data_IF_822531479439
#
_entry.id   IF_822531479439
#
_cell.length_a   1.000
_cell.length_b   1.000
_cell.length_c   1.000
_cell.angle_alpha   90.00
_cell.angle_beta   90.00
_cell.angle_gamma   90.00
#
_symmetry.space_group_name_H-M   'P 1'
#
loop_
_entity.id
_entity.type
_entity.pdbx_description
1 polymer ?
#
# COMPACT_ATOMS: atom_id res chain seq x y z
N UNK A 1 26.13 11.53 -13.09
CA UNK A 1 25.93 12.52 -12.70
C UNK A 1 24.22 11.78 -12.03
N UNK A 2 25.05 10.31 -11.85
CA UNK A 2 24.82 9.49 -10.75
C UNK A 2 23.85 9.73 -10.04
N UNK A 3 22.54 9.08 -9.96
CA UNK A 3 22.44 8.35 -8.92
C UNK A 3 21.53 7.47 -9.87
N UNK A 4 21.33 6.21 -9.66
CA UNK A 4 21.12 4.74 -9.71
C UNK A 4 20.21 4.63 -8.69
N UNK A 5 18.81 5.21 -8.50
CA UNK A 5 17.72 4.90 -7.89
C UNK A 5 17.96 3.21 -7.30
N UNK A 6 19.20 2.56 -6.96
CA UNK A 6 18.79 1.32 -5.90
C UNK A 6 17.61 0.99 -5.91
N UNK A 7 16.30 0.23 -6.54
CA UNK A 7 15.03 0.06 -6.39
C UNK A 7 14.63 -0.87 -5.46
N UNK A 8 15.11 0.09 -4.16
CA UNK A 8 15.02 -0.60 -2.55
C UNK A 8 14.19 0.67 -2.00
N UNK A 9 12.86 -0.47 -1.39
CA UNK A 9 11.73 0.87 -0.31
C UNK A 9 12.62 0.89 0.73
N UNK A 10 13.30 1.93 1.25
CA UNK A 10 13.81 2.48 2.48
C UNK A 10 13.03 2.98 4.11
N UNK A 11 12.62 2.34 4.45
CA UNK A 11 11.97 2.47 5.61
C UNK A 11 12.61 3.93 6.37
N UNK A 12 11.19 4.57 6.73
CA UNK A 12 11.42 5.86 7.18
C UNK A 12 10.75 5.68 8.92
N UNK A 13 11.31 5.74 9.37
CA UNK A 13 10.86 5.52 11.27
C UNK A 13 9.71 6.46 11.56
N UNK A 14 9.23 7.43 10.62
CA UNK A 14 8.23 8.80 10.61
C UNK A 14 7.71 8.74 9.79
N UNK A 15 7.41 7.73 8.89
CA UNK A 15 6.35 7.35 7.71
C UNK A 15 6.03 5.78 7.62
N UNK A 16 5.14 5.74 8.01
CA UNK A 16 4.38 4.32 8.52
C UNK A 16 4.47 3.56 6.78
N UNK A 17 4.73 2.68 6.42
CA UNK A 17 3.97 1.77 5.23
C UNK A 17 3.81 0.43 5.47
N UNK A 18 2.44 0.36 5.26
CA UNK A 18 1.75 -0.68 5.52
C UNK A 18 0.87 -1.39 4.20
N UNK A 19 1.54 -2.55 3.38
CA UNK A 19 1.14 -3.03 2.29
C UNK A 19 0.01 -4.05 2.78
N UNK A 20 -1.31 -4.30 1.92
CA UNK A 20 -1.99 -5.06 2.06
C UNK A 20 -1.92 -6.32 1.33
N UNK A 21 -1.55 -7.43 1.50
CA UNK A 21 -1.40 -8.83 0.99
C UNK A 21 -2.57 -9.63 0.93
N UNK A 22 -3.31 -10.04 -0.04
CA UNK A 22 -4.00 -11.08 -0.21
C UNK A 22 -4.77 -11.58 -1.87
N UNK A 23 -4.67 -12.82 -1.72
CA UNK A 23 -5.34 -13.36 -3.02
C UNK A 23 -6.50 -12.30 -3.68
N UNK A 24 -6.51 -12.66 -4.32
CA UNK A 24 -7.99 -11.76 -5.85
C UNK A 24 -9.31 -12.17 -4.66
N UNK A 25 -9.88 -11.52 -4.83
CA UNK A 25 -11.60 -11.98 -4.43
C UNK A 25 -11.70 -11.83 -2.64
N UNK A 26 -10.44 -11.79 -2.11
CA UNK A 26 -10.65 -11.61 -0.57
C UNK A 26 -11.11 -10.65 0.18
N UNK A 27 -11.33 -9.24 -0.81
CA UNK A 27 -12.08 -8.21 -0.14
C UNK A 27 -11.22 -6.96 0.14
N UNK A 28 -9.69 -7.03 -0.24
CA UNK A 28 -9.05 -5.61 -0.33
C UNK A 28 -9.46 -4.33 -0.54
N UNK A 29 -10.23 -4.26 -1.41
CA UNK A 29 -10.59 -3.26 -1.50
C UNK A 29 -11.82 -2.37 -0.64
N UNK A 30 -12.33 -3.37 -0.13
CA UNK A 30 -13.97 -3.54 1.01
C UNK A 30 -13.21 -3.16 2.38
N UNK A 31 -12.23 -3.60 2.61
CA UNK A 31 -11.20 -3.42 3.89
C UNK A 31 -10.86 -2.11 3.59
N UNK A 32 -10.23 -1.25 2.85
CA UNK A 32 -9.53 -0.04 2.58
C UNK A 32 -10.92 0.89 2.37
N UNK A 33 -11.95 0.54 2.01
CA UNK A 33 -13.21 2.10 1.68
C UNK A 33 -13.68 1.99 3.63
N UNK A 34 -13.29 1.02 3.86
CA UNK A 34 -13.90 1.05 5.88
C UNK A 34 -12.96 1.53 6.24
N UNK A 35 -11.70 1.19 6.17
CA UNK A 35 -10.19 1.85 6.94
C UNK A 35 -10.05 3.58 6.50
N UNK A 36 -10.18 3.83 5.42
CA UNK A 36 -9.61 4.84 5.27
C UNK A 36 -10.78 6.39 6.06
N UNK A 37 -12.01 6.30 5.88
CA UNK A 37 -13.05 7.01 6.73
C UNK A 37 -12.10 6.79 8.49
N UNK A 38 -12.26 5.20 8.71
CA UNK A 38 -12.06 5.35 10.45
C UNK A 38 -10.46 5.52 10.50
N UNK A 39 -9.42 5.71 10.05
CA UNK A 39 -8.44 6.56 10.09
C UNK A 39 -8.32 8.12 10.17
N UNK A 40 -9.21 8.37 8.92
CA UNK A 40 -9.19 9.89 8.92
C UNK A 40 -10.30 10.14 10.55
N UNK A 41 -11.05 10.06 11.13
CA UNK A 41 -11.43 9.75 11.82
C UNK A 41 -11.03 10.06 13.15
N UNK A 42 -9.42 9.19 13.32
CA UNK A 42 -8.61 8.89 14.25
C UNK A 42 -7.45 9.64 13.95
N UNK A 43 -7.57 10.73 13.08
CA UNK A 43 -6.40 11.87 13.17
C UNK A 43 -5.51 11.58 11.92
N UNK A 44 -5.36 10.21 11.28
CA UNK A 44 -4.50 9.98 10.48
C UNK A 44 -4.77 9.85 9.03
N UNK A 45 -3.99 10.82 8.27
CA UNK A 45 -4.43 10.89 7.00
C UNK A 45 -3.22 10.02 5.89
N UNK A 46 -4.05 9.22 5.84
CA UNK A 46 -3.85 8.19 4.76
C UNK A 46 -3.15 8.55 3.42
N UNK A 47 -2.11 8.22 2.91
CA UNK A 47 -2.10 7.86 1.36
C UNK A 47 -2.17 6.40 0.57
N UNK A 48 -2.82 6.41 -0.48
CA UNK A 48 -3.18 5.17 -0.85
C UNK A 48 -1.75 4.68 -2.36
N UNK A 49 -1.16 3.91 -2.06
CA UNK A 49 -0.51 3.88 -3.22
C UNK A 49 -0.98 2.20 -4.16
N UNK A 50 -1.45 2.35 -5.08
CA UNK A 50 -1.66 1.28 -5.57
C UNK A 50 -1.33 0.29 -6.90
N UNK A 51 -1.30 -0.59 -7.30
CA UNK A 51 -0.76 -1.18 -8.89
C UNK A 51 -2.10 -1.70 -9.39
N UNK A 52 -2.10 -1.16 -10.42
CA UNK A 52 -3.25 -1.36 -11.78
C UNK A 52 -2.34 -2.97 -12.21
N UNK A 53 -3.35 -3.58 -12.87
CA UNK A 53 -3.11 -4.73 -13.20
C UNK A 53 -3.49 -4.91 -14.89
N UNK A 54 -3.75 -3.87 -15.13
CA UNK A 54 -3.82 -3.46 -16.50
C UNK A 54 -3.76 -1.75 -17.11
N UNK A 55 -4.01 -1.47 -18.28
CA UNK A 55 -3.46 -0.14 -18.72
C UNK A 55 -4.88 0.77 -18.29
N UNK A 56 -4.48 2.35 -17.88
CA UNK A 56 -5.43 2.73 -17.47
C UNK A 56 -5.14 4.40 -17.93
N UNK A 57 -6.49 5.12 -18.26
CA UNK A 57 -6.32 6.32 -18.21
C UNK A 57 -7.43 7.40 -16.91
N UNK A 58 -7.04 8.15 -15.99
CA UNK A 58 -7.37 9.25 -15.12
C UNK A 58 -8.24 10.22 -16.07
N UNK A 59 -7.92 10.86 -17.27
CA UNK A 59 -8.58 11.47 -18.23
C UNK A 59 -9.34 10.83 -18.63
N UNK A 60 -10.80 11.43 -19.28
CA UNK A 60 -11.25 11.00 -20.84
C UNK A 60 -10.63 10.92 -21.74
N UNK A 61 -10.71 9.93 -22.89
CA UNK A 61 -10.63 9.74 -23.96
C UNK A 61 -10.98 10.50 -24.94
N UNK A 62 -10.22 11.46 -25.88
CA UNK A 62 -11.07 12.72 -26.87
C UNK A 62 -11.43 13.53 -25.93
N UNK A 63 -10.76 14.28 -24.52
CA UNK A 63 -10.87 14.99 -24.12
C UNK A 63 -9.66 16.27 -23.97
N UNK A 64 -9.70 17.60 -23.92
CA UNK A 64 -8.23 18.19 -23.96
C UNK A 64 -6.65 17.29 -23.61
N UNK A 65 -6.71 17.41 -22.02
CA UNK A 65 -5.88 16.33 -21.32
C UNK A 65 -5.26 15.27 -21.63
N UNK A 66 -6.44 14.79 -22.18
CA UNK A 66 -6.34 13.40 -22.55
C UNK A 66 -5.17 13.26 -24.30
N UNK A 67 -5.73 14.47 -25.16
CA UNK A 67 -5.24 14.57 -26.10
C UNK A 67 -3.79 15.18 -25.79
N UNK A 68 -3.71 16.27 -25.14
CA UNK A 68 -2.73 16.84 -24.95
C UNK A 68 -0.87 15.78 -24.32
N UNK A 69 -1.73 14.70 -23.20
CA UNK A 69 -1.12 13.90 -22.94
C UNK A 69 -1.06 12.88 -24.38
N UNK A 70 -1.30 12.76 -25.29
CA UNK A 70 -1.14 11.76 -26.33
C UNK A 70 -0.28 12.41 -27.53
N UNK A 71 -0.35 13.80 -27.28
CA UNK A 71 0.48 14.60 -27.78
C UNK A 71 1.76 14.30 -27.39
N UNK A 72 2.09 14.32 -26.29
CA UNK A 72 3.50 13.98 -25.54
C UNK A 72 4.07 14.83 -24.57
N UNK A 73 2.70 15.33 -24.00
CA UNK A 73 2.76 16.51 -22.35
C UNK A 73 2.89 15.65 -21.72
N UNK A 74 4.39 15.13 -20.84
CA UNK A 74 4.87 14.53 -19.39
C UNK A 74 5.58 15.14 -18.82
N UNK A 75 5.60 15.50 -17.53
CA UNK A 75 4.18 15.24 -16.99
C UNK A 75 3.01 15.93 -17.40
N UNK A 76 1.60 15.40 -17.34
CA UNK A 76 0.57 16.37 -17.75
C UNK A 76 -0.02 16.68 -16.01
N UNK A 77 -0.59 17.76 -15.68
CA UNK A 77 -1.17 18.19 -14.27
C UNK A 77 -2.20 18.93 -14.50
N UNK A 78 -3.39 18.15 -14.16
CA UNK A 78 -4.93 18.81 -14.31
C UNK A 78 -5.28 19.33 -12.79
N UNK A 79 -5.88 20.86 -12.55
CA UNK A 79 -6.60 20.89 -11.31
C UNK A 79 -7.58 21.79 -11.72
N UNK A 80 -8.47 21.42 -10.27
CA UNK A 80 -9.89 22.27 -10.40
C UNK A 80 -9.96 22.66 -8.89
N UNK A 81 -11.19 23.08 -8.76
CA UNK A 81 -11.05 23.55 -7.05
C UNK A 81 -11.71 22.47 -6.21
N UNK A 82 -11.96 21.30 -7.05
CA UNK A 82 -11.40 20.07 -5.75
C UNK A 82 -10.87 18.98 -5.93
N UNK A 83 -9.98 18.85 -6.54
CA UNK A 83 -9.05 18.01 -7.07
C UNK A 83 -7.71 18.60 -7.88
N UNK A 84 -6.82 17.87 -7.97
CA UNK A 84 -5.54 17.46 -8.84
C UNK A 84 -5.01 16.28 -9.20
N UNK A 85 -4.84 16.42 -10.31
CA UNK A 85 -4.98 14.92 -10.84
C UNK A 85 -3.21 15.24 -11.43
N UNK A 86 -1.89 14.36 -11.80
CA UNK A 86 -0.77 14.66 -12.00
C UNK A 86 -0.97 12.98 -12.82
N UNK A 87 -0.68 13.09 -14.18
CA UNK A 87 -0.16 12.17 -15.05
C UNK A 87 1.78 11.99 -15.75
N UNK A 88 2.12 11.01 -15.71
CA UNK A 88 3.12 10.52 -15.71
C UNK A 88 3.41 9.27 -16.75
N UNK A 89 4.02 9.74 -18.24
CA UNK A 89 3.73 8.74 -18.85
C UNK A 89 5.31 7.71 -18.79
N UNK A 90 5.19 6.43 -18.67
CA UNK A 90 6.53 5.46 -18.00
C UNK A 90 6.60 4.09 -19.27
N UNK A 91 6.78 4.95 -20.54
CA UNK A 91 6.68 3.99 -21.28
C UNK A 91 7.84 3.29 -21.57
N UNK A 92 8.21 2.10 -21.55
CA UNK A 92 9.97 1.04 -21.40
C UNK A 92 9.44 0.37 -19.99
N UNK A 93 8.87 0.79 -19.48
CA UNK A 93 9.35 0.14 -17.66
C UNK A 93 8.11 -0.98 -18.03
N UNK A 94 8.79 -1.76 -17.34
CA UNK A 94 8.18 -3.35 -17.23
C UNK A 94 7.04 -3.40 -16.01
N UNK A 95 7.91 -2.90 -14.84
CA UNK A 95 6.78 -2.79 -13.54
C UNK A 95 7.00 -1.52 -12.66
N UNK A 96 5.50 -1.07 -11.86
CA UNK A 96 5.83 0.01 -11.00
C UNK A 96 7.14 0.04 -10.27
N UNK A 97 7.70 1.06 -9.88
CA UNK A 97 8.44 0.98 -8.99
C UNK A 97 7.98 1.55 -7.75
N UNK A 98 7.99 0.63 -6.50
CA UNK A 98 7.43 1.37 -5.14
C UNK A 98 8.08 2.51 -4.48
N UNK A 99 9.58 2.47 -4.48
CA UNK A 99 10.52 3.23 -3.77
C UNK A 99 10.03 4.37 -4.21
N UNK A 100 10.12 3.99 -6.14
CA UNK A 100 9.58 5.67 -6.81
C UNK A 100 8.48 6.39 -6.18
N UNK A 101 7.43 5.34 -5.84
CA UNK A 101 6.18 6.23 -5.71
C UNK A 101 6.08 6.69 -4.29
N UNK A 102 6.51 6.23 -3.79
CA UNK A 102 6.93 6.44 -1.99
C UNK A 102 7.46 8.07 -2.09
N UNK A 103 8.39 8.12 -2.96
CA UNK A 103 9.12 9.32 -3.08
C UNK A 103 8.68 10.69 -3.99
N UNK A 104 7.74 10.06 -4.28
CA UNK A 104 6.58 11.10 -5.13
C UNK A 104 5.42 11.69 -4.02
N UNK A 105 5.29 10.80 -3.03
CA UNK A 105 3.81 10.79 -2.13
C UNK A 105 4.70 11.66 -1.03
N UNK A 106 5.70 11.36 -0.66
CA UNK A 106 6.52 11.59 0.96
C UNK A 106 6.15 12.82 1.09
N UNK A 107 6.50 14.01 -0.06
CA UNK A 107 6.61 15.19 0.09
C UNK A 107 4.91 15.79 0.50
N UNK A 108 4.03 15.52 0.14
CA UNK A 108 2.89 15.92 0.62
C UNK A 108 2.64 15.76 1.64
N UNK A 109 3.03 15.02 2.47
CA UNK A 109 3.25 14.61 4.23
C UNK A 109 1.94 13.94 4.59
N UNK A 110 1.76 12.39 4.69
CA UNK A 110 0.81 12.10 4.57
C UNK A 110 1.51 11.33 5.91
N UNK A 111 0.44 10.52 6.82
CA UNK A 111 0.95 10.15 8.51
C UNK A 111 0.67 8.78 8.04
N UNK A 112 0.36 8.10 6.79
CA UNK A 112 0.27 6.55 7.29
C UNK A 112 0.58 6.50 4.90
N UNK A 113 1.05 5.51 4.39
CA UNK A 113 0.80 5.26 3.29
C UNK A 113 0.63 3.20 3.36
N UNK A 114 -0.58 3.39 3.15
CA UNK A 114 -0.73 2.32 2.58
C UNK A 114 -0.82 1.38 1.46
N UNK A 115 -0.29 0.24 0.59
CA UNK A 115 -0.15 -0.28 -0.47
C UNK A 115 -1.27 -0.86 -0.69
N UNK A 116 -1.72 -1.03 -2.29
CA UNK A 116 -2.46 -2.27 -2.24
C UNK A 116 -1.74 -2.78 -3.54
N UNK A 117 -1.28 -4.13 -3.58
CA UNK A 117 -0.95 -4.88 -4.78
C UNK A 117 0.90 -4.81 -4.59
N UNK A 118 1.46 -4.79 -5.33
CA UNK A 118 3.23 -4.82 -5.27
C UNK A 118 3.91 -6.00 -3.68
N UNK A 119 3.13 -7.05 -4.03
CA UNK A 119 2.85 -8.32 -3.03
C UNK A 119 4.80 -9.00 -3.21
N UNK A 120 5.15 -8.69 -4.22
CA UNK A 120 6.55 -8.90 -3.99
C UNK A 120 7.77 -8.32 -3.42
N UNK A 121 6.76 -6.71 -3.06
CA UNK A 121 8.00 -5.60 -2.51
C UNK A 121 8.40 -6.47 -1.06
N UNK A 122 9.16 -5.58 -0.56
CA UNK A 122 9.87 -5.85 1.10
C UNK A 122 9.62 -4.89 1.71
N UNK A 123 8.36 -5.01 2.02
CA UNK A 123 7.50 -3.83 2.96
C UNK A 123 6.42 -4.43 4.43
N UNK A 124 6.62 -3.87 5.22
CA UNK A 124 5.07 -4.44 6.47
C UNK A 124 4.01 -4.71 5.66
N UNK A 125 3.64 -6.18 6.14
CA UNK A 125 2.09 -6.03 5.53
C UNK A 125 1.06 -6.61 6.71
N UNK A 126 -0.27 -6.17 5.76
CA UNK A 126 -1.01 -7.01 7.13
C UNK A 126 -1.90 -8.04 5.79
N UNK A 127 -1.97 -9.09 6.17
CA UNK A 127 -2.01 -10.13 5.33
C UNK A 127 -3.71 -10.36 5.40
N UNK A 128 -4.62 -10.24 4.09
CA UNK A 128 -6.19 -11.10 4.60
C UNK A 128 -6.59 -12.18 4.20
N UNK A 129 -6.88 -12.96 4.57
CA UNK A 129 -7.20 -14.40 4.24
C UNK A 129 -8.89 -14.99 4.50
N UNK A 130 -9.09 -16.13 3.45
CA UNK A 130 -10.37 -16.52 3.36
C UNK A 130 -9.98 -17.90 3.02
N UNK A 131 -10.72 -18.65 4.12
CA UNK A 131 -10.52 -20.32 4.03
C UNK A 131 -10.96 -20.43 2.74
N UNK A 132 -12.39 -20.18 2.62
CA UNK A 132 -13.10 -20.20 1.28
C UNK A 132 -12.53 -20.20 -0.04
N UNK A 133 -11.22 -19.31 0.06
CA UNK A 133 -10.60 -19.31 -1.54
C UNK A 133 -9.40 -20.73 -1.39
N UNK A 134 -9.35 -21.59 -0.60
CA UNK A 134 -8.54 -22.56 -0.85
C UNK A 134 -7.06 -22.30 -0.90
N UNK A 135 -6.76 -21.04 -0.63
CA UNK A 135 -5.26 -20.47 -0.82
C UNK A 135 -4.48 -20.62 0.07
N UNK A 136 -3.15 -20.75 0.49
CA UNK A 136 -2.29 -20.69 1.38
C UNK A 136 -1.85 -19.36 1.96
N UNK A 137 -1.50 -19.28 3.21
CA UNK A 137 -1.18 -17.90 4.08
C UNK A 137 0.46 -17.28 3.74
N UNK A 138 0.26 -16.59 3.08
CA UNK A 138 1.30 -15.59 2.85
C UNK A 138 2.18 -15.39 3.65
N UNK A 139 1.78 -15.36 5.18
CA UNK A 139 2.42 -15.22 5.99
C UNK A 139 3.46 -16.30 6.59
N UNK A 140 3.24 -17.73 6.15
CA UNK A 140 3.94 -19.06 6.03
C UNK A 140 5.15 -18.74 5.57
N UNK A 141 5.67 -18.23 4.44
CA UNK A 141 6.53 -18.13 3.55
C UNK A 141 7.48 -16.01 3.96
N UNK A 142 6.23 -15.64 3.71
CA UNK A 142 6.71 -14.28 4.05
C UNK A 142 6.57 -13.30 5.22
N UNK A 143 7.93 -13.15 5.55
CA UNK A 143 8.44 -12.85 7.14
C UNK A 143 8.06 -11.41 7.22
N UNK A 144 7.94 -10.28 5.88
CA UNK A 144 7.24 -9.05 5.79
C UNK A 144 5.56 -8.71 6.50
N UNK A 145 4.88 -10.05 6.76
CA UNK A 145 3.55 -9.80 7.45
C UNK A 145 3.51 -9.64 8.88
N UNK A 146 2.90 -8.93 9.17
CA UNK A 146 2.95 -8.08 10.94
C UNK A 146 2.01 -8.81 11.28
N UNK A 147 0.61 -9.33 10.50
CA UNK A 147 -0.63 -9.24 11.26
C UNK A 147 -1.51 -10.09 10.62
N UNK A 148 -2.42 -11.24 10.75
CA UNK A 148 -3.34 -11.95 9.41
C UNK A 148 -4.67 -11.40 10.14
N UNK A 149 -5.21 -10.49 8.88
CA UNK A 149 -6.55 -10.68 9.34
C UNK A 149 -7.90 -12.06 8.37
N UNK A 150 -8.16 -12.56 9.16
CA UNK A 150 -8.68 -14.18 8.68
C UNK A 150 -10.38 -14.10 9.04
N UNK A 151 -11.11 -15.16 8.43
CA UNK A 151 -12.23 -15.59 8.58
C UNK A 151 -12.24 -16.91 9.36
N UNK A 152 -11.35 -17.67 9.12
CA UNK A 152 -10.91 -18.88 10.17
C UNK A 152 -9.30 -18.92 10.23
N UNK A 153 -9.44 -18.97 11.91
CA UNK A 153 -7.96 -19.09 12.17
C UNK A 153 -7.23 -20.45 11.81
N UNK A 154 -6.13 -19.99 11.26
CA UNK A 154 -5.00 -21.34 10.94
C UNK A 154 -4.94 -22.14 11.83
N UNK A 155 -4.45 -23.63 11.82
CA UNK A 155 -3.57 -24.33 12.39
C UNK A 155 -2.43 -24.68 11.87
N UNK A 156 -1.14 -24.60 12.52
CA UNK A 156 -0.72 -24.50 13.43
C UNK A 156 -0.94 -22.90 13.86
N UNK A 157 -0.95 -22.03 14.80
CA UNK A 157 -0.76 -20.58 14.85
C UNK A 157 0.23 -19.86 14.67
N UNK A 158 0.04 -18.69 13.81
CA UNK A 158 1.13 -18.00 13.56
C UNK A 158 2.15 -17.34 14.72
N UNK A 159 3.61 -16.92 14.26
CA UNK A 159 3.72 -15.83 15.57
C UNK A 159 3.47 -14.88 15.25
N UNK A 160 2.55 -14.01 14.34
CA UNK A 160 2.27 -12.93 14.23
C UNK A 160 0.79 -12.27 14.83
N UNK A 161 0.02 -11.30 15.46
CA UNK A 161 -1.23 -11.04 15.53
C UNK A 161 -2.17 -11.57 14.44
N UNK A 162 -3.36 -12.36 14.92
CA UNK A 162 -4.29 -12.71 14.20
C UNK A 162 -5.63 -11.72 14.72
N UNK A 163 -6.22 -11.36 13.58
CA UNK A 163 -7.59 -10.75 13.14
C UNK A 163 -8.55 -11.42 12.93
N UNK A 164 -10.06 -11.43 13.50
CA UNK A 164 -10.59 -11.19 12.44
C UNK A 164 -11.33 -10.59 11.43
N UNK A 165 -11.01 -10.86 10.34
CA UNK A 165 -11.24 -10.41 8.92
C UNK A 165 -12.93 -10.04 8.94
N UNK A 166 -13.62 -10.09 9.75
CA UNK A 166 -14.61 -9.57 9.59
C UNK A 166 -15.30 -8.77 10.92
N UNK A 167 -14.50 -8.32 12.31
CA UNK A 167 -14.00 -7.83 12.85
C UNK A 167 -13.30 -6.23 12.24
N UNK A 168 -14.20 -5.46 11.86
CA UNK A 168 -13.49 -4.26 11.42
C UNK A 168 -12.78 -3.14 12.35
N UNK A 169 -13.50 -3.10 13.42
CA UNK A 169 -12.78 -2.66 14.15
C UNK A 169 -12.15 -2.75 15.20
N UNK A 170 -11.33 -4.20 15.47
CA UNK A 170 -10.44 -4.59 15.53
C UNK A 170 -9.37 -5.27 14.65
N UNK A 171 -9.29 -4.47 13.34
CA UNK A 171 -8.59 -4.62 11.87
C UNK A 171 -8.28 -2.97 12.06
N UNK A 172 -9.33 -2.11 12.11
CA UNK A 172 -8.98 -0.68 12.23
C UNK A 172 -8.28 -0.14 13.73
N UNK A 173 -8.39 -0.67 14.69
CA UNK A 173 -7.91 -0.91 16.15
C UNK A 173 -6.08 -1.34 15.85
N UNK A 174 -6.12 -2.22 15.61
CA UNK A 174 -4.68 -2.76 15.03
C UNK A 174 -3.92 -2.07 14.49
N UNK A 175 -4.45 -1.33 13.22
CA UNK A 175 -3.74 -0.46 12.19
C UNK A 175 -3.44 1.10 12.55
N UNK A 176 -4.56 1.67 13.89
CA UNK A 176 -4.39 2.85 14.76
C UNK A 176 -2.87 2.26 15.64
N UNK A 177 -3.34 1.51 16.13
CA UNK A 177 -2.27 1.25 17.10
C UNK A 177 -0.52 0.83 16.62
N UNK A 178 -0.84 0.11 15.19
CA UNK A 178 0.89 -0.09 14.86
C UNK A 178 1.21 0.86 13.94
N UNK A 179 0.60 1.97 13.45
CA UNK A 179 1.05 3.57 12.96
C UNK A 179 1.55 4.54 14.63
N UNK A 180 0.80 3.87 15.18
CA UNK A 180 1.26 4.86 16.47
C UNK A 180 3.00 4.05 17.05
N UNK A 181 3.06 2.75 17.00
CA UNK A 181 3.58 2.05 17.47
C UNK A 181 5.22 1.96 16.36
N UNK A 182 4.93 2.70 15.20
CA UNK A 182 5.65 2.55 13.88
C UNK A 182 6.68 3.09 14.38
N UNK A 183 7.44 3.65 14.76
CA UNK A 183 8.59 4.16 14.79
C UNK A 183 9.83 3.14 16.08
N UNK A 184 9.09 2.12 16.72
CA UNK A 184 10.04 1.51 17.35
C UNK A 184 9.96 -0.36 16.34
N UNK A 185 8.93 -0.10 15.79
CA UNK A 185 8.25 -1.77 15.16
C UNK A 185 9.55 -1.11 13.59
N UNK A 186 9.49 -0.02 13.04
CA UNK A 186 10.82 0.00 12.26
C UNK A 186 12.21 0.09 12.26
N UNK A 187 12.60 0.42 13.66
CA UNK A 187 13.92 -0.04 14.52
C UNK A 187 14.38 -1.35 13.78
N UNK A 188 12.98 -2.05 14.96
CA UNK A 188 13.32 -3.21 14.61
C UNK A 188 13.60 -4.06 13.49
N UNK A 189 12.72 -3.86 12.98
CA UNK A 189 12.75 -4.15 11.18
C UNK A 189 14.05 -4.05 10.37
N UNK A 190 15.06 -3.04 10.84
CA UNK A 190 15.94 -2.40 9.77
C UNK A 190 17.01 -2.50 10.98
N UNK A 191 17.11 -3.76 11.97
CA UNK A 191 17.86 -3.64 12.48
C UNK A 191 18.47 -5.69 12.59
N UNK A 192 17.45 -6.45 12.17
CA UNK A 192 16.74 -7.55 11.63
C UNK A 192 17.57 -7.62 10.36
N UNK A 193 17.34 -6.84 9.47
CA UNK A 193 17.46 -7.01 7.88
C UNK A 193 19.50 -6.61 7.63
N UNK A 194 20.39 -6.08 9.07
CA UNK A 194 21.36 -5.78 9.09
C UNK A 194 22.49 -7.16 9.28
N UNK A 195 21.23 -8.06 9.93
CA UNK A 195 22.13 -9.43 10.56
C UNK A 195 22.08 -10.50 8.79
#
# INVERSE_FOLDING_TARGET
MTSSTDGRLTLDPTLPILGLAAWSGTGKTTLLEQLLPALGHAGIRSAVIKHAHHAFDVDQPGKDSHRLRQAGATPMLVASSQRLALMLETPGEEDADLAMLVRMVMPLQPDLILVEGFKAWPLPKLELHRASLGKPLLAEEDHWIQAVACDEPPAPSLSVPMLDINDQSAVVDWVVKWVRDWPSTCRTLIEERRR
#
